data_IF_129651116872
#
_entry.id   IF_129651116872
#
_cell.length_a   1.000
_cell.length_b   1.000
_cell.length_c   1.000
_cell.angle_alpha   90.00
_cell.angle_beta   90.00
_cell.angle_gamma   90.00
#
_symmetry.space_group_name_H-M   'P 1'
#
loop_
_entity.id
_entity.type
_entity.pdbx_description
1 polymer ?
#
# COMPACT_ATOMS: atom_id res chain seq x y z
N UNK A 1 -23.22 -31.25 3.24
CA UNK A 1 -22.42 -30.52 4.76
C UNK A 1 -20.67 -30.57 4.66
N UNK A 2 -20.49 -29.44 4.19
CA UNK A 2 -18.70 -28.95 4.33
C UNK A 2 -18.23 -28.56 5.31
N UNK A 3 -17.98 -29.20 6.30
CA UNK A 3 -16.84 -29.34 7.72
C UNK A 3 -16.32 -27.62 7.19
N UNK A 4 -15.95 -26.39 7.99
CA UNK A 4 -15.49 -25.52 8.05
C UNK A 4 -15.55 -24.51 6.52
N UNK A 5 -16.93 -24.71 5.97
CA UNK A 5 -17.34 -23.87 5.02
C UNK A 5 -17.96 -22.55 5.57
N UNK A 6 -16.95 -21.81 4.56
CA UNK A 6 -17.37 -20.58 4.94
C UNK A 6 -18.40 -19.45 4.49
N UNK A 7 -19.35 -19.11 4.28
CA UNK A 7 -20.44 -18.49 3.30
C UNK A 7 -20.20 -17.16 3.41
N UNK A 8 -19.72 -16.57 3.10
CA UNK A 8 -19.62 -14.54 3.29
C UNK A 8 -20.76 -14.26 3.05
N UNK A 9 -21.00 -13.23 3.49
CA UNK A 9 -22.19 -12.33 2.70
C UNK A 9 -21.84 -11.88 1.72
N UNK A 10 -22.79 -11.36 0.58
CA UNK A 10 -22.11 -9.88 -0.35
C UNK A 10 -22.02 -8.73 -0.23
N UNK A 11 -21.19 -7.89 -0.51
CA UNK A 11 -20.55 -6.92 -0.45
C UNK A 11 -19.49 -5.93 -0.62
N UNK A 12 -18.80 -5.25 0.03
CA UNK A 12 -17.14 -4.87 -0.22
C UNK A 12 -17.09 -4.34 1.52
N UNK A 13 -15.61 -4.04 1.18
CA UNK A 13 -15.35 -3.63 3.01
C UNK A 13 -14.49 -2.34 2.31
N UNK A 14 -14.82 -0.73 2.79
CA UNK A 14 -14.49 0.10 2.85
C UNK A 14 -12.83 0.19 3.21
N UNK A 15 -11.66 -0.06 2.99
CA UNK A 15 -10.27 0.25 3.58
C UNK A 15 -10.21 1.74 4.11
N UNK A 16 -9.81 2.10 5.51
CA UNK A 16 -8.64 3.42 5.47
C UNK A 16 -9.83 4.41 5.59
N UNK A 17 -11.36 4.18 5.90
CA UNK A 17 -12.33 5.41 5.30
C UNK A 17 -11.96 6.42 6.24
N UNK A 18 -12.38 7.74 6.15
CA UNK A 18 -12.27 8.89 6.77
C UNK A 18 -11.01 9.23 7.00
N UNK A 19 -9.55 8.56 6.40
CA UNK A 19 -8.48 8.93 7.08
C UNK A 19 -7.92 10.07 5.53
N UNK A 20 -6.90 11.52 5.66
CA UNK A 20 -6.40 11.50 4.60
C UNK A 20 -5.32 10.75 3.96
N UNK A 21 -5.80 10.88 2.55
CA UNK A 21 -4.55 10.06 1.37
C UNK A 21 -4.01 11.21 0.63
N UNK A 22 -3.09 10.47 -0.07
CA UNK A 22 -2.63 11.67 -1.33
C UNK A 22 -1.98 10.76 -2.21
N UNK A 23 -2.30 11.21 -3.90
CA UNK A 23 -1.38 9.99 -5.03
C UNK A 23 -0.16 10.94 -6.23
N UNK A 24 0.53 9.66 -5.14
CA UNK A 24 1.91 10.45 -5.82
C UNK A 24 2.38 9.08 -7.09
N UNK A 25 3.26 10.01 -8.51
CA UNK A 25 3.53 8.88 -8.63
C UNK A 25 5.15 8.71 -8.58
N UNK A 26 5.79 7.45 -9.08
CA UNK A 26 6.84 6.48 -8.53
C UNK A 26 7.34 6.04 -9.31
N UNK A 27 8.78 6.63 -9.41
CA UNK A 27 9.72 5.50 -10.36
C UNK A 27 10.59 5.03 -9.78
N UNK A 28 10.81 3.86 -9.59
CA UNK A 28 12.07 3.60 -9.58
C UNK A 28 13.20 3.34 -10.93
N UNK A 29 13.91 4.36 -10.25
CA UNK A 29 15.15 4.55 -11.05
C UNK A 29 16.40 3.13 -11.09
N UNK A 30 16.55 2.28 -9.72
CA UNK A 30 17.32 1.25 -9.66
C UNK A 30 17.33 0.02 -11.08
N UNK A 31 18.39 -0.62 -10.87
CA UNK A 31 18.78 -2.07 -11.68
C UNK A 31 17.36 -3.22 -10.97
N UNK A 32 17.54 -3.10 -9.71
CA UNK A 32 16.79 -4.54 -9.21
C UNK A 32 15.44 -3.73 -8.70
N UNK A 33 14.23 -4.79 -8.66
CA UNK A 33 12.53 -4.64 -8.14
C UNK A 33 12.86 -4.31 -6.72
N UNK A 34 11.86 -3.21 -6.20
CA UNK A 34 11.81 -2.80 -5.30
C UNK A 34 10.15 -2.81 -4.62
N UNK A 35 9.81 -3.77 -3.31
CA UNK A 35 8.54 -4.01 -2.94
C UNK A 35 8.34 -3.32 -1.40
N UNK A 36 6.94 -2.80 -1.16
CA UNK A 36 7.01 -1.66 -0.27
C UNK A 36 5.83 -2.25 0.26
N UNK A 37 5.55 -2.75 1.73
CA UNK A 37 4.40 -3.30 2.19
C UNK A 37 3.40 -2.10 2.80
N UNK A 38 1.77 -2.30 3.34
CA UNK A 38 1.14 -1.55 3.48
C UNK A 38 1.13 -0.76 4.25
N UNK A 39 2.05 -0.93 5.62
CA UNK A 39 2.47 -0.34 6.87
C UNK A 39 3.66 0.69 6.75
N UNK A 40 4.43 0.19 5.92
CA UNK A 40 6.12 1.01 5.72
C UNK A 40 5.51 2.65 5.45
N UNK A 41 6.67 3.31 6.55
CA UNK A 41 6.54 4.99 6.14
C UNK A 41 7.09 5.11 4.54
N UNK A 42 6.18 5.53 3.96
CA UNK A 42 6.56 6.02 2.21
C UNK A 42 7.21 6.58 2.79
N UNK A 43 7.50 7.93 3.15
CA UNK A 43 8.49 9.14 2.66
C UNK A 43 9.75 7.97 3.06
N UNK A 44 10.31 7.19 3.61
CA UNK A 44 11.38 6.14 3.95
C UNK A 44 11.62 5.40 2.86
N UNK A 45 11.18 5.31 2.29
CA UNK A 45 11.18 3.91 1.55
C UNK A 45 12.57 4.34 0.50
N UNK A 46 12.96 2.93 -0.04
CA UNK A 46 14.27 3.18 -1.09
C UNK A 46 15.12 4.57 -1.93
N UNK A 47 15.53 4.51 -1.83
CA UNK A 47 16.46 5.72 -2.49
C UNK A 47 16.23 6.16 -3.77
N UNK A 48 16.20 4.75 -4.66
CA UNK A 48 16.14 4.53 -6.02
C UNK A 48 14.63 4.83 -6.24
N UNK A 49 13.46 4.71 -5.44
CA UNK A 49 12.57 5.55 -5.57
C UNK A 49 12.31 6.54 -6.04
N UNK A 50 11.92 7.49 -7.43
CA UNK A 50 11.83 8.98 -7.57
C UNK A 50 10.75 8.87 -7.20
N UNK A 51 10.35 9.97 -6.55
CA UNK A 51 8.87 10.64 -6.37
C UNK A 51 9.15 11.91 -5.42
N UNK A 52 7.78 12.55 -5.04
CA UNK A 52 7.61 13.72 -3.92
C UNK A 52 7.64 12.79 -2.94
N UNK A 53 8.73 12.93 -2.10
CA UNK A 53 9.02 12.90 -0.42
C UNK A 53 8.23 13.51 0.32
N UNK A 54 7.94 15.00 0.17
CA UNK A 54 7.46 15.51 0.86
C UNK A 54 6.17 15.81 2.10
N UNK A 55 5.41 15.23 -0.25
CA UNK A 55 4.06 15.12 -0.10
C UNK A 55 3.24 13.59 0.50
N UNK A 56 4.59 12.66 0.70
CA UNK A 56 3.84 11.75 1.73
C UNK A 56 4.36 11.27 3.21
N UNK A 57 4.91 12.30 3.99
CA UNK A 57 5.60 12.46 5.00
C UNK A 57 4.32 12.00 6.15
N UNK A 58 4.14 10.99 7.33
CA UNK A 58 3.30 10.74 7.92
C UNK A 58 2.30 9.66 7.09
N UNK A 59 2.44 9.35 5.93
CA UNK A 59 1.92 8.43 5.25
C UNK A 59 2.53 7.02 4.95
N UNK A 60 1.49 5.56 4.64
CA UNK A 60 1.81 4.56 4.07
C UNK A 60 0.90 4.17 2.98
N UNK A 61 1.09 3.39 2.59
CA UNK A 61 0.17 2.51 1.03
C UNK A 61 -1.56 2.34 1.77
N UNK A 62 -1.87 3.08 0.89
CA UNK A 62 -3.63 2.85 0.97
C UNK A 62 -4.00 1.39 0.16
N UNK A 63 -3.73 0.31 0.89
CA UNK A 63 -4.08 -1.24 0.09
C UNK A 63 -4.38 -1.72 1.48
N UNK A 64 -4.73 -3.03 1.25
CA UNK A 64 -4.99 -4.21 2.45
C UNK A 64 -4.38 -4.53 3.34
N UNK A 65 -4.05 -4.51 4.57
CA UNK A 65 -3.03 -5.12 5.63
C UNK A 65 -2.20 -6.09 5.27
N UNK A 66 -1.15 -5.74 5.53
CA UNK A 66 -0.28 -7.17 4.97
C UNK A 66 0.37 -7.47 3.60
N UNK A 67 -0.72 -6.78 2.74
CA UNK A 67 -0.25 -6.72 1.16
C UNK A 67 0.97 -5.53 0.57
N UNK A 68 1.57 -5.89 -0.16
CA UNK A 68 2.57 -4.67 -0.84
C UNK A 68 1.94 -4.09 -2.44
N UNK A 69 3.22 -3.62 -2.56
CA UNK A 69 2.93 -3.03 -4.17
C UNK A 69 4.82 -3.19 -4.41
N UNK A 70 4.95 -3.61 -5.89
CA UNK A 70 5.99 -3.96 -6.42
C UNK A 70 6.14 -3.03 -7.30
N UNK A 71 7.68 -2.03 -7.76
CA UNK A 71 8.30 -1.24 -8.47
C UNK A 71 9.94 -1.65 -9.34
#
# INVERSE_FOLDING_TARGET
MIPGEILPTTGEITLNAGRPTTTVTVLNTGDRPVQIGSHYHFFEVNRALRFDRAATFGLRLDIPAGTAVRF
#
